data_IF_617509786081
#
_entry.id   IF_617509786081
#
_cell.length_a   1.000
_cell.length_b   1.000
_cell.length_c   1.000
_cell.angle_alpha   90.00
_cell.angle_beta   90.00
_cell.angle_gamma   90.00
#
_symmetry.space_group_name_H-M   'P 1'
#
loop_
_entity.id
_entity.type
_entity.pdbx_description
1 polymer ?
#
# COMPACT_ATOMS: atom_id res chain seq x y z
N UNK A 1 -19.68 9.87 -3.43
CA UNK A 1 -19.58 9.39 -4.49
C UNK A 1 -19.16 10.36 -5.62
N UNK A 2 -18.45 9.71 -6.55
CA UNK A 2 -17.82 10.79 -7.65
C UNK A 2 -18.94 11.53 -8.48
N UNK A 3 -18.57 12.48 -9.08
CA UNK A 3 -19.39 13.43 -9.53
C UNK A 3 -18.24 14.01 -10.64
N UNK A 4 -19.15 13.74 -12.27
CA UNK A 4 -18.44 13.97 -13.29
C UNK A 4 -18.30 15.52 -13.35
N UNK A 5 -17.64 16.20 -13.71
CA UNK A 5 -17.04 17.22 -13.46
C UNK A 5 -17.00 18.30 -12.34
N UNK A 6 -17.04 17.36 -10.89
CA UNK A 6 -16.48 17.87 -9.41
C UNK A 6 -15.60 17.81 -8.87
N UNK A 7 -14.59 18.48 -9.18
CA UNK A 7 -13.39 18.09 -8.48
C UNK A 7 -13.04 18.11 -7.09
N UNK A 8 -14.01 18.78 -6.23
CA UNK A 8 -14.26 18.47 -4.99
C UNK A 8 -15.38 17.07 -4.78
N UNK A 9 -14.90 15.81 -4.99
CA UNK A 9 -15.56 14.82 -4.67
C UNK A 9 -14.61 13.55 -5.04
N UNK A 10 -15.01 12.62 -4.45
CA UNK A 10 -14.58 11.35 -4.68
C UNK A 10 -14.16 10.76 -6.17
N UNK A 11 -12.79 10.75 -6.91
CA UNK A 11 -12.02 10.63 -8.06
C UNK A 11 -12.87 9.11 -8.56
N UNK A 12 -13.38 8.37 -8.00
CA UNK A 12 -14.04 6.98 -8.53
C UNK A 12 -14.50 6.13 -7.40
N UNK A 13 -16.31 5.43 -8.11
CA UNK A 13 -16.85 5.25 -6.94
C UNK A 13 -15.95 3.74 -6.85
N UNK A 14 -15.31 3.13 -7.36
CA UNK A 14 -14.93 1.64 -6.88
C UNK A 14 -13.65 1.97 -6.14
N UNK A 15 -14.13 2.23 -5.02
CA UNK A 15 -13.31 1.96 -3.66
C UNK A 15 -12.40 0.61 -3.30
N UNK A 16 -10.90 0.35 -3.50
CA UNK A 16 -10.50 -0.63 -2.96
C UNK A 16 -9.70 -0.57 -1.44
N UNK A 17 -9.61 0.35 -0.87
CA UNK A 17 -8.59 0.05 0.51
C UNK A 17 -9.40 1.67 0.83
N UNK A 18 -9.85 1.81 2.15
CA UNK A 18 -9.68 3.39 3.23
C UNK A 18 -8.79 3.57 4.03
N UNK A 19 -8.25 4.37 4.17
CA UNK A 19 -7.53 4.81 5.09
C UNK A 19 -7.82 6.10 5.80
N UNK A 20 -7.46 6.22 7.21
CA UNK A 20 -7.68 7.55 8.39
C UNK A 20 -6.45 7.99 8.75
N UNK A 21 -5.68 8.97 8.32
CA UNK A 21 -4.39 8.80 8.58
C UNK A 21 -4.26 9.99 9.78
N UNK A 22 -3.47 9.87 9.95
CA UNK A 22 -3.02 10.12 11.88
C UNK A 22 -3.52 11.72 12.32
N UNK A 23 -3.71 12.41 10.71
CA UNK A 23 -4.51 13.80 11.01
C UNK A 23 -5.93 13.56 11.08
N UNK A 24 -6.79 12.52 10.62
CA UNK A 24 -7.83 12.74 10.70
C UNK A 24 -8.78 12.46 9.04
N UNK A 25 -7.66 12.90 8.24
CA UNK A 25 -8.12 12.98 6.84
C UNK A 25 -8.29 11.49 6.21
N UNK A 26 -9.33 11.13 5.37
CA UNK A 26 -9.74 9.70 4.70
C UNK A 26 -9.47 9.62 3.20
N UNK A 27 -8.05 8.88 3.06
CA UNK A 27 -7.92 8.36 1.93
C UNK A 27 -8.30 7.35 1.30
N UNK A 28 -8.33 6.98 -0.29
CA UNK A 28 -9.18 6.13 -0.65
C UNK A 28 -8.57 5.76 -1.88
N UNK A 29 -8.34 4.71 -1.50
CA UNK A 29 -7.20 3.61 -3.18
C UNK A 29 -8.45 3.66 -4.25
N UNK A 30 -8.56 3.76 -5.28
CA UNK A 30 -9.49 3.44 -6.40
C UNK A 30 -9.29 3.26 -7.24
N UNK A 31 -9.91 2.95 -8.38
CA UNK A 31 -9.69 2.08 -9.27
C UNK A 31 -9.22 2.96 -11.02
N UNK A 32 -9.67 4.76 -10.11
CA UNK A 32 -8.97 5.32 -10.77
C UNK A 32 -7.97 6.48 -9.95
N UNK A 33 -6.64 5.87 -9.76
CA UNK A 33 -6.21 6.94 -8.64
C UNK A 33 -6.29 7.15 -7.50
N UNK A 34 -5.95 7.75 -6.62
CA UNK A 34 -6.38 7.95 -5.22
C UNK A 34 -7.03 9.36 -4.68
N UNK A 35 -7.89 9.51 -3.96
CA UNK A 35 -8.89 10.73 -3.43
C UNK A 35 -8.19 10.76 -2.04
N UNK A 36 -7.71 12.03 -1.57
CA UNK A 36 -8.49 11.97 0.03
C UNK A 36 -9.32 13.34 0.21
N UNK A 37 -10.22 12.79 1.35
CA UNK A 37 -11.00 13.68 1.70
C UNK A 37 -10.49 14.58 3.13
N UNK A 38 -10.23 15.72 2.89
CA UNK A 38 -9.71 16.57 4.30
C UNK A 38 -10.82 16.84 5.15
N UNK A 39 -11.28 16.21 5.78
CA UNK A 39 -12.32 16.12 7.17
C UNK A 39 -12.81 17.87 7.60
N UNK A 40 -11.48 18.25 7.64
CA UNK A 40 -11.95 19.39 8.37
C UNK A 40 -12.25 20.81 7.61
N UNK A 41 -11.82 20.28 6.44
CA UNK A 41 -11.92 21.90 5.53
C UNK A 41 -13.23 21.17 4.34
N UNK A 42 -13.60 19.94 4.88
CA UNK A 42 -14.82 19.19 3.65
C UNK A 42 -14.26 19.10 2.22
N UNK A 43 -12.97 19.14 1.86
CA UNK A 43 -12.35 19.48 0.68
C UNK A 43 -11.90 18.11 0.17
N UNK A 44 -11.59 17.82 -1.42
CA UNK A 44 -10.90 16.62 -1.86
C UNK A 44 -10.25 17.03 -2.92
N UNK A 45 -9.16 15.92 -2.39
CA UNK A 45 -8.06 16.21 -3.58
C UNK A 45 -8.14 14.75 -4.18
N UNK A 46 -7.16 14.73 -5.56
CA UNK A 46 -6.97 13.54 -6.43
C UNK A 46 -6.39 13.41 -6.95
N UNK A 47 -5.10 12.40 -6.70
CA UNK A 47 -4.11 11.95 -7.14
C UNK A 47 -3.60 10.77 -8.42
N UNK A 48 -2.96 10.89 -9.09
CA UNK A 48 -2.91 10.08 -10.35
C UNK A 48 -4.59 9.47 -11.12
N UNK A 49 -4.81 10.57 -11.02
CA UNK A 49 -6.23 10.33 -12.33
C UNK A 49 -6.05 10.62 -13.43
N UNK A 50 -6.12 9.36 -14.25
CA UNK A 50 -5.77 8.92 -16.00
C UNK A 50 -7.21 9.78 -16.46
N UNK A 51 -7.36 11.19 -17.47
CA UNK A 51 -8.45 11.12 -18.24
C UNK A 51 -8.47 10.71 -19.29
N UNK A 52 -8.02 10.14 -20.10
CA UNK A 52 -7.68 10.02 -21.47
C UNK A 52 -7.13 8.62 -22.16
N UNK A 53 -6.57 7.79 -20.98
CA UNK A 53 -5.94 6.15 -20.71
C UNK A 53 -6.15 5.64 -20.20
N UNK A 54 -5.47 4.23 -19.82
CA UNK A 54 -5.59 3.48 -18.49
C UNK A 54 -5.73 4.11 -17.12
N UNK A 55 -6.86 3.64 -16.64
CA UNK A 55 -6.48 4.05 -15.21
C UNK A 55 -5.99 3.59 -14.29
N UNK A 56 -5.21 4.27 -13.38
CA UNK A 56 -4.01 4.12 -12.53
C UNK A 56 -4.56 3.45 -11.30
N UNK A 57 -4.93 2.11 -11.19
CA UNK A 57 -5.79 1.31 -10.28
C UNK A 57 -4.98 0.94 -9.10
N UNK A 58 -5.48 1.67 -7.99
CA UNK A 58 -4.87 1.83 -6.41
C UNK A 58 -5.68 -0.04 -5.57
N UNK A 59 -4.77 -0.62 -4.91
CA UNK A 59 -5.41 -1.75 -4.06
C UNK A 59 -4.71 -1.45 -2.60
N UNK A 60 -3.82 -0.66 -1.86
CA UNK A 60 -3.22 -0.59 -0.56
C UNK A 60 -3.03 0.72 -0.53
N UNK A 61 -3.46 1.38 0.67
CA UNK A 61 -2.56 2.14 1.89
C UNK A 61 -2.44 1.89 3.06
N UNK A 62 -0.99 3.17 3.33
CA UNK A 62 -0.71 2.96 4.23
C UNK A 62 -0.10 4.01 5.20
N UNK A 63 -0.38 4.24 6.29
CA UNK A 63 0.53 5.34 6.55
C UNK A 63 1.95 5.03 7.40
N UNK A 64 3.04 5.48 7.12
CA UNK A 64 4.33 5.41 8.18
C UNK A 64 4.57 6.19 9.35
N UNK A 65 5.13 6.05 10.26
CA UNK A 65 5.75 6.74 11.45
C UNK A 65 5.91 8.50 11.06
N UNK A 66 6.50 8.69 9.90
CA UNK A 66 6.62 10.21 9.49
C UNK A 66 5.40 10.71 8.60
N UNK A 67 4.62 9.88 9.29
CA UNK A 67 2.99 10.51 8.42
C UNK A 67 3.35 9.95 6.15
N UNK A 68 4.21 9.70 6.16
CA UNK A 68 4.25 9.53 4.48
C UNK A 68 2.82 8.54 3.59
N UNK A 69 2.13 8.02 2.96
CA UNK A 69 1.57 7.41 2.36
C UNK A 69 1.93 6.82 1.47
N UNK A 70 1.83 5.14 2.02
CA UNK A 70 2.20 3.86 1.31
C UNK A 70 1.30 3.94 0.11
N UNK A 71 1.23 3.36 -1.15
CA UNK A 71 -0.02 3.45 -1.89
C UNK A 71 0.69 2.54 -3.01
N UNK A 72 -0.33 1.06 -2.92
CA UNK A 72 0.10 0.38 -3.49
C UNK A 72 -0.62 -0.25 -4.94
N UNK A 73 -0.09 -0.30 -6.10
CA UNK A 73 -0.65 -0.34 -7.56
C UNK A 73 -0.79 -1.65 -8.10
N UNK A 74 -2.33 -1.77 -8.98
CA UNK A 74 -2.28 -3.19 -9.69
C UNK A 74 -1.11 -3.50 -10.70
N UNK A 75 -0.32 -2.10 -11.19
CA UNK A 75 0.29 -2.64 -12.42
C UNK A 75 1.94 -1.75 -12.91
N UNK A 76 1.69 -0.87 -11.40
CA UNK A 76 3.36 0.17 -11.46
C UNK A 76 3.72 0.20 -10.17
N UNK A 77 3.64 -1.04 -9.48
CA UNK A 77 4.32 -1.50 -8.44
C UNK A 77 3.74 -0.09 -6.89
N UNK A 78 4.26 0.47 -6.31
CA UNK A 78 4.10 0.72 -5.22
C UNK A 78 4.79 2.32 -5.14
N UNK A 79 4.11 3.87 -4.06
CA UNK A 79 4.68 4.82 -4.18
C UNK A 79 4.63 5.50 -2.97
N UNK A 80 5.03 6.76 -2.57
CA UNK A 80 5.44 6.97 -1.19
C UNK A 80 5.00 8.05 -1.36
N UNK A 81 3.92 9.28 -0.28
CA UNK A 81 3.78 10.10 -0.76
C UNK A 81 3.26 11.02 0.41
N UNK A 82 4.00 12.73 -0.03
CA UNK A 82 4.00 13.59 1.43
C UNK A 82 2.52 13.55 1.78
N UNK A 83 1.88 13.02 2.68
CA UNK A 83 0.42 13.21 3.49
C UNK A 83 0.51 14.63 3.01
N UNK A 84 0.67 15.97 3.66
CA UNK A 84 0.43 17.16 3.49
C UNK A 84 -0.07 17.71 2.08
N UNK A 85 0.80 17.31 1.00
CA UNK A 85 0.83 17.92 -0.36
C UNK A 85 0.24 16.99 -1.30
N UNK A 86 0.39 15.35 -1.11
CA UNK A 86 0.29 14.40 -1.77
C UNK A 86 1.02 14.05 -2.83
N UNK A 87 2.27 15.34 -3.21
CA UNK A 87 2.99 14.90 -4.05
C UNK A 87 4.33 13.33 -3.31
N UNK A 88 4.30 12.66 -4.59
CA UNK A 88 5.29 11.58 -5.13
C UNK A 88 6.89 11.86 -4.60
N UNK A 89 7.13 11.43 -2.87
CA UNK A 89 8.37 11.16 -2.96
C UNK A 89 9.14 10.44 -3.53
N UNK A 90 8.36 9.51 -3.37
CA UNK A 90 9.07 8.26 -3.88
C UNK A 90 8.46 7.22 -5.17
N UNK A 91 8.64 6.81 -6.16
CA UNK A 91 8.18 5.51 -6.74
C UNK A 91 9.30 4.46 -6.75
N UNK A 92 8.26 3.51 -6.68
CA UNK A 92 9.11 1.59 -6.57
C UNK A 92 8.71 1.42 -7.80
N UNK A 93 8.89 1.75 -9.19
CA UNK A 93 8.30 0.76 -9.88
C UNK A 93 8.52 -0.95 -10.14
N UNK A 94 7.94 -1.70 -11.10
CA UNK A 94 7.97 -2.86 -11.29
C UNK A 94 9.18 -3.37 -11.68
N UNK A 95 9.49 -3.88 -11.26
CA UNK A 95 11.42 -5.07 -11.83
C UNK A 95 12.68 -3.84 -11.22
N UNK A 96 12.64 -3.63 -10.39
CA UNK A 96 13.98 -2.85 -9.94
C UNK A 96 14.84 -3.77 -9.66
N UNK A 97 16.36 -3.47 -9.71
CA UNK A 97 17.53 -4.24 -9.53
C UNK A 97 17.24 -4.44 -7.92
N UNK A 98 16.30 -3.38 -6.50
CA UNK A 98 16.32 -3.21 -5.35
C UNK A 98 15.02 -4.18 -5.00
N UNK A 99 14.05 -4.29 -5.59
CA UNK A 99 13.36 -5.36 -4.91
C UNK A 99 13.17 -6.94 -6.57
N UNK A 100 13.61 -7.55 -5.53
CA UNK A 100 13.97 -9.12 -6.36
C UNK A 100 12.67 -9.42 -6.84
N UNK A 101 11.75 -9.21 -6.95
CA UNK A 101 10.15 -9.18 -7.33
C UNK A 101 9.84 -8.68 -8.68
N UNK A 102 9.00 -9.22 -9.19
CA UNK A 102 8.74 -8.63 -10.38
C UNK A 102 6.93 -7.46 -9.80
N UNK A 103 6.83 -7.10 -8.68
CA UNK A 103 6.12 -6.41 -8.80
C UNK A 103 4.18 -6.14 -8.80
N UNK A 104 4.17 -7.62 -9.65
CA UNK A 104 2.70 -7.41 -9.97
C UNK A 104 1.98 -7.14 -8.56
N UNK A 105 0.85 -6.59 -8.74
CA UNK A 105 -0.80 -6.70 -7.72
C UNK A 105 -0.08 -6.30 -6.49
N UNK A 106 0.24 -5.02 -6.10
CA UNK A 106 0.71 -4.86 -4.62
C UNK A 106 -0.91 -4.70 -4.10
N UNK A 107 -1.54 -5.77 -3.73
CA UNK A 107 -2.77 -6.20 -2.55
C UNK A 107 -2.77 -5.34 -1.45
N UNK A 108 -1.82 -5.62 -0.67
CA UNK A 108 -1.77 -4.93 1.02
C UNK A 108 -0.85 -4.14 0.92
N UNK A 109 -0.82 -3.56 2.02
CA UNK A 109 0.44 -3.13 2.37
C UNK A 109 0.08 -2.53 3.85
N UNK A 110 1.03 -2.83 5.16
CA UNK A 110 0.83 -2.66 6.42
C UNK A 110 2.15 -2.31 7.04
N UNK A 111 1.92 -1.53 8.01
CA UNK A 111 2.78 -1.28 9.11
C UNK A 111 2.98 -2.19 10.57
N UNK A 112 4.15 -2.84 10.59
CA UNK A 112 4.15 -3.45 12.10
C UNK A 112 4.54 -2.75 13.42
N UNK A 113 4.25 -3.34 14.35
CA UNK A 113 4.47 -2.12 15.73
C UNK A 113 6.01 -2.08 15.73
N UNK A 114 7.16 -2.48 14.89
CA UNK A 114 8.30 -1.82 15.15
C UNK A 114 8.14 -0.62 13.74
N UNK A 115 7.64 -0.08 13.15
CA UNK A 115 7.18 0.57 11.93
C UNK A 115 7.61 0.41 10.80
N UNK A 116 8.19 -0.98 10.59
CA UNK A 116 8.42 -1.66 9.29
C UNK A 116 7.13 -1.95 8.66
N UNK A 117 7.67 -1.37 6.77
CA UNK A 117 6.40 -1.34 6.02
C UNK A 117 6.36 -2.34 5.56
N UNK A 118 5.42 -3.36 5.38
CA UNK A 118 4.81 -4.89 4.51
C UNK A 118 4.33 -4.22 3.49
N UNK A 119 4.50 -4.99 2.44
CA UNK A 119 4.46 -5.00 1.35
C UNK A 119 3.88 -6.44 0.73
N UNK A 120 2.90 -6.68 0.26
CA UNK A 120 2.78 -8.09 -0.10
C UNK A 120 1.47 -7.56 -1.93
N UNK A 121 2.28 -8.80 -2.63
CA UNK A 121 1.31 -8.78 -3.91
C UNK A 121 1.50 -10.50 -4.35
N UNK A 122 1.16 -10.79 -5.36
CA UNK A 122 1.03 -12.22 -5.40
C UNK A 122 1.66 -13.08 -5.58
N UNK A 123 3.17 -12.57 -6.17
CA UNK A 123 4.55 -13.16 -5.68
C UNK A 123 5.34 -13.23 -4.36
N UNK A 124 5.59 -12.07 -3.86
CA UNK A 124 6.64 -11.78 -3.10
C UNK A 124 5.75 -11.59 -1.79
N UNK A 125 6.44 -11.53 -0.01
CA UNK A 125 6.73 -10.40 0.92
C UNK A 125 8.00 -9.95 0.88
N UNK A 126 7.56 -8.20 1.07
CA UNK A 126 8.32 -7.56 1.38
C UNK A 126 8.56 -6.98 2.36
N UNK A 127 9.55 -6.64 3.13
CA UNK A 127 9.58 -5.60 4.37
C UNK A 127 10.62 -4.77 4.09
N UNK A 128 10.20 -3.27 4.01
CA UNK A 128 10.66 -2.04 4.17
C UNK A 128 11.22 -1.59 5.94
N UNK A 129 12.68 -1.70 5.66
CA UNK A 129 12.81 -2.18 7.52
C UNK A 129 13.52 -0.44 7.47
N UNK A 130 12.69 0.15 7.82
CA UNK A 130 12.77 1.52 8.19
C UNK A 130 13.54 2.42 8.70
N UNK A 131 14.41 1.76 9.44
CA UNK A 131 15.73 2.16 10.45
C UNK A 131 16.74 2.03 9.99
N UNK A 132 16.73 0.77 8.80
CA UNK A 132 17.94 0.31 7.61
C UNK A 132 17.94 0.81 6.43
N UNK A 133 16.82 1.48 5.90
CA UNK A 133 16.69 2.21 4.69
C UNK A 133 16.49 1.25 3.70
N UNK A 134 16.18 -0.62 4.03
CA UNK A 134 16.67 -1.24 2.68
C UNK A 134 15.37 -2.22 2.71
N UNK A 135 14.71 -2.98 1.52
CA UNK A 135 14.08 -3.92 1.64
C UNK A 135 14.81 -5.54 1.63
N UNK A 136 13.66 -6.42 2.66
CA UNK A 136 13.87 -7.48 2.72
C UNK A 136 12.93 -8.32 1.99
N UNK A 137 13.40 -9.13 1.15
CA UNK A 137 12.29 -10.15 0.94
C UNK A 137 12.48 -11.02 0.98
N UNK A 138 10.91 -11.89 1.64
CA UNK A 138 10.73 -12.93 2.07
C UNK A 138 10.11 -14.16 1.21
N UNK A 139 10.01 -15.64 1.10
CA UNK A 139 9.83 -16.26 0.09
C UNK A 139 8.81 -16.44 -0.28
N UNK A 140 8.62 -16.65 -1.76
CA UNK A 140 7.11 -16.44 -2.32
C UNK A 140 5.63 -17.00 -2.50
N UNK A 141 4.99 -16.78 -1.94
CA UNK A 141 3.60 -17.36 -1.67
C UNK A 141 2.40 -16.42 -2.24
N UNK A 142 1.77 -16.51 -3.19
CA UNK A 142 0.05 -15.30 -3.41
C UNK A 142 -0.23 -15.47 -2.26
N UNK A 143 -0.18 -13.97 -1.69
CA UNK A 143 -1.30 -13.87 -0.63
C UNK A 143 -2.45 -12.34 -0.87
N UNK A 144 -3.38 -12.60 -0.42
CA UNK A 144 -4.19 -12.01 0.05
C UNK A 144 -4.10 -10.79 1.32
N UNK A 145 -4.02 -11.39 2.40
CA UNK A 145 -3.66 -10.48 3.04
C UNK A 145 -2.58 -10.52 4.21
N UNK A 146 -2.43 -9.58 4.76
CA UNK A 146 -1.48 -10.02 6.36
C UNK A 146 -1.19 -8.85 7.51
N UNK A 147 -1.31 -9.45 8.24
CA UNK A 147 -1.41 -8.87 9.97
C UNK A 147 -0.37 -9.40 10.75
N UNK A 148 -0.15 -8.46 11.84
CA UNK A 148 1.31 -8.69 12.69
C UNK A 148 0.46 -9.57 13.79
N UNK A 149 0.85 -10.51 14.41
CA UNK A 149 0.26 -11.78 15.21
C UNK A 149 1.12 -11.58 16.53
N UNK A 150 2.55 -11.33 16.55
CA UNK A 150 3.04 -10.85 17.60
C UNK A 150 4.38 -9.73 17.31
N UNK A 151 5.20 -8.89 18.28
CA UNK A 151 6.19 -8.24 17.75
C UNK A 151 7.27 -9.49 16.67
N UNK A 152 7.27 -8.95 15.40
CA UNK A 152 8.26 -10.07 14.79
C UNK A 152 7.99 -11.00 14.20
N UNK A 153 6.66 -11.38 14.38
CA UNK A 153 5.85 -12.52 13.62
C UNK A 153 4.49 -11.89 12.64
N UNK A 154 4.69 -12.41 11.19
CA UNK A 154 3.73 -12.14 10.63
C UNK A 154 2.89 -13.17 10.13
N UNK A 155 1.28 -13.08 10.17
CA UNK A 155 0.35 -14.39 9.70
C UNK A 155 -0.03 -14.08 8.70
N UNK A 156 0.24 -14.58 7.63
CA UNK A 156 0.25 -14.59 6.08
C UNK A 156 -0.94 -15.46 5.92
N UNK A 157 -2.26 -14.58 5.14
CA UNK A 157 -3.27 -15.52 4.66
C UNK A 157 -2.86 -15.28 3.17
N UNK A 158 -2.57 -16.82 2.47
CA UNK A 158 -2.81 -17.43 1.03
C UNK A 158 -3.75 -17.71 0.47
N UNK A 159 -3.70 -17.89 -0.77
CA UNK A 159 -4.81 -18.52 -1.52
C UNK A 159 -5.34 -19.85 -0.96
N UNK A 160 -4.79 -21.06 -0.12
CA UNK A 160 -5.26 -22.13 0.07
C UNK A 160 -4.65 -22.02 1.56
N UNK A 161 -4.11 -21.41 2.53
CA UNK A 161 -2.27 -21.57 3.39
C UNK A 161 -2.76 -20.31 4.35
N UNK A 162 -2.60 -20.93 5.99
CA UNK A 162 -2.17 -19.66 6.74
C UNK A 162 -1.07 -19.79 7.18
N UNK A 163 0.23 -18.69 6.91
CA UNK A 163 1.23 -19.28 7.29
C UNK A 163 1.94 -18.24 8.61
N UNK A 164 2.73 -18.62 8.98
CA UNK A 164 3.55 -17.81 9.71
C UNK A 164 4.79 -17.58 9.65
N UNK A 165 4.98 -16.41 9.30
CA UNK A 165 6.31 -16.06 9.21
C UNK A 165 7.15 -15.30 10.45
N UNK A 166 8.66 -15.76 10.23
CA UNK A 166 9.01 -15.00 11.83
C UNK A 166 10.21 -14.28 11.04
N UNK A 167 10.13 -12.92 10.80
CA UNK A 167 10.94 -11.82 10.34
C UNK A 167 12.41 -11.77 10.89
N UNK A 168 12.60 -12.36 12.03
CA UNK A 168 14.20 -12.52 12.45
C UNK A 168 14.96 -13.56 11.86
N UNK A 169 14.37 -14.80 11.74
CA UNK A 169 14.76 -15.99 11.46
C UNK A 169 14.33 -15.83 9.71
N UNK A 170 13.40 -15.04 9.09
CA UNK A 170 12.90 -15.42 7.60
C UNK A 170 12.00 -16.89 7.73
N UNK A 171 11.95 -17.55 8.81
CA UNK A 171 11.53 -18.69 8.76
C UNK A 171 9.93 -18.86 8.73
N UNK A 172 9.26 -19.76 7.49
CA UNK A 172 7.86 -19.30 6.88
C UNK A 172 7.33 -21.02 7.91
N UNK A 173 6.42 -21.17 8.21
CA UNK A 173 5.90 -22.25 8.89
C UNK A 173 4.04 -21.99 8.78
N UNK A 174 3.51 -23.55 8.00
CA UNK A 174 2.48 -24.06 7.98
C UNK A 174 1.41 -23.57 9.09
N UNK A 175 0.42 -23.04 9.41
CA UNK A 175 -0.75 -23.22 10.17
C UNK A 175 -1.87 -24.32 10.44
#
# INVERSE_FOLDING_TARGET
THQVNNPNSLGNDNVNKILEDSKGDIWFATNNGISRWRVATNEWDTYYQNKQEQAQVFLALCEDDEGNIWAGSFSSGFYVLDRNTGKELVHYPRNTSDLKSDGKFIMNIYKDSEGDIWIGGIQDVICYLTKEKRFHTYGAQPMRTFMEFSPGKMLLACTYSVLLLDKETGKITFL
#
